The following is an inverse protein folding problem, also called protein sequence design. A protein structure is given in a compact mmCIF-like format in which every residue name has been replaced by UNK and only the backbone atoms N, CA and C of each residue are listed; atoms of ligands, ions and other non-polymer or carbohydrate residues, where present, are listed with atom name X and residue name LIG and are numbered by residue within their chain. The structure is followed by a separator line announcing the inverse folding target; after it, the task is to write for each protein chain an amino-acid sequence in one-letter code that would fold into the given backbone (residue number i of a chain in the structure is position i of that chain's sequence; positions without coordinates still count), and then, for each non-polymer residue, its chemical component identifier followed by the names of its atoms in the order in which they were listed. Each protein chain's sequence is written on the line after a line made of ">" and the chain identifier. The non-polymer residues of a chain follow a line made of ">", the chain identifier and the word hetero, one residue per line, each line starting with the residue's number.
data_IF_168764512647
#
_entry.id   IF_168764512647
#
_cell.length_a   1.000
_cell.length_b   1.000
_cell.length_c   1.000
_cell.angle_alpha   90.00
_cell.angle_beta   90.00
_cell.angle_gamma   90.00
#
_symmetry.space_group_name_H-M   'P 1'
#
loop_
_entity.id
_entity.type
_entity.pdbx_description
1 polymer ?
#
# COMPACT_ATOMS: atom_id res chain seq x y z
N UNK A 1 -73.12 -8.33 -0.61
CA UNK A 1 -72.93 -6.63 -1.16
C UNK A 1 -72.08 -5.96 -0.15
N UNK A 2 -70.61 -5.68 -0.80
CA UNK A 2 -70.49 -4.28 0.30
C UNK A 2 -69.97 -4.45 1.22
N UNK A 3 -68.78 -3.92 2.15
CA UNK A 3 -67.31 -3.72 1.54
C UNK A 3 -66.66 -3.87 3.04
N UNK A 4 -65.31 -4.08 2.88
CA UNK A 4 -64.05 -3.20 3.33
C UNK A 4 -63.49 -3.07 4.77
N UNK A 5 -63.24 -4.05 5.63
CA UNK A 5 -61.61 -4.46 5.52
C UNK A 5 -60.92 -3.27 6.11
N UNK A 6 -60.53 -3.55 7.38
CA UNK A 6 -59.43 -2.41 8.02
C UNK A 6 -58.80 -3.74 9.29
N UNK A 7 -57.81 -4.54 8.66
CA UNK A 7 -56.77 -4.64 9.20
C UNK A 7 -55.78 -4.03 9.80
N UNK A 8 -55.46 -3.72 11.21
CA UNK A 8 -54.20 -2.72 11.67
C UNK A 8 -53.52 -3.85 12.31
N UNK A 9 -52.52 -4.12 11.59
CA UNK A 9 -51.06 -4.90 11.44
C UNK A 9 -50.38 -3.82 12.49
N UNK A 10 -50.24 -4.28 13.24
CA UNK A 10 -49.07 -3.79 14.48
C UNK A 10 -47.73 -4.11 13.96
N UNK A 11 -46.59 -3.48 13.45
CA UNK A 11 -45.51 -3.59 13.39
C UNK A 11 -44.44 -3.36 14.11
N UNK A 12 -44.49 -4.11 15.26
CA UNK A 12 -43.30 -4.02 16.21
C UNK A 12 -41.86 -4.27 15.51
N UNK A 13 -41.41 -2.98 15.35
CA UNK A 13 -40.02 -2.49 14.77
C UNK A 13 -38.87 -2.75 16.22
N UNK A 14 -38.51 -4.03 16.58
CA UNK A 14 -37.65 -4.01 17.43
C UNK A 14 -36.59 -3.95 16.88
N UNK A 15 -35.92 -2.59 17.45
CA UNK A 15 -34.75 -1.85 17.04
C UNK A 15 -33.50 -2.53 17.71
N UNK A 16 -32.78 -3.26 17.40
CA UNK A 16 -31.57 -3.48 17.89
C UNK A 16 -30.94 -2.10 18.47
N UNK A 17 -31.05 -2.23 19.97
CA UNK A 17 -30.30 -1.24 20.92
C UNK A 17 -28.53 -1.57 20.62
N UNK A 18 -27.84 -1.22 19.58
CA UNK A 18 -26.45 -0.98 19.65
C UNK A 18 -25.95 -0.27 20.47
N UNK A 19 -25.81 -0.56 22.11
CA UNK A 19 -24.90 -0.23 22.91
C UNK A 19 -23.14 0.06 22.26
N UNK A 20 -23.29 1.11 21.84
CA UNK A 20 -22.15 1.58 21.07
C UNK A 20 -21.37 2.11 23.07
N UNK A 21 -20.64 1.01 22.91
CA UNK A 21 -19.87 1.12 24.36
C UNK A 21 -18.85 2.09 23.46
N UNK A 22 -18.74 3.79 24.52
CA UNK A 22 -18.00 4.39 24.39
C UNK A 22 -16.60 4.33 24.78
N UNK A 23 -16.37 3.18 24.45
CA UNK A 23 -14.49 2.93 25.06
C UNK A 23 -13.73 4.30 24.82
N UNK A 24 -13.49 5.19 25.50
CA UNK A 24 -12.34 6.06 25.52
C UNK A 24 -11.19 5.56 25.77
N UNK A 25 -10.81 4.99 24.41
CA UNK A 25 -9.60 4.70 23.30
C UNK A 25 -8.74 5.51 24.70
N UNK A 26 -8.33 4.36 25.16
CA UNK A 26 -6.83 4.88 26.40
C UNK A 26 -5.71 5.22 25.19
N UNK A 27 -5.46 6.48 25.38
CA UNK A 27 -4.13 7.17 25.22
C UNK A 27 -2.89 6.40 25.24
N UNK A 28 -2.10 5.65 24.44
CA UNK A 28 -1.15 4.04 24.16
C UNK A 28 0.08 5.40 24.46
N UNK A 29 1.04 4.69 24.40
CA UNK A 29 2.40 5.06 23.80
C UNK A 29 2.83 4.97 22.41
N UNK A 30 1.92 4.27 21.81
CA UNK A 30 2.33 3.31 20.49
C UNK A 30 2.75 1.74 21.19
N UNK A 31 3.45 1.33 20.10
CA UNK A 31 3.26 1.69 19.03
C UNK A 31 1.76 1.77 17.90
N UNK A 32 1.67 2.26 16.79
CA UNK A 32 0.49 2.38 15.92
C UNK A 32 0.68 2.14 14.62
N UNK A 33 -0.90 1.88 13.71
CA UNK A 33 -0.68 1.07 12.72
C UNK A 33 -1.06 2.86 11.37
N UNK A 34 -0.16 4.10 11.84
CA UNK A 34 -0.62 4.96 11.27
C UNK A 34 -0.25 4.79 9.31
N UNK A 35 -0.26 3.75 8.95
CA UNK A 35 0.34 3.30 7.61
C UNK A 35 -1.00 2.67 7.43
N UNK A 36 -1.50 1.87 8.28
CA UNK A 36 -2.54 0.84 8.47
C UNK A 36 -2.55 -0.57 7.53
N UNK A 37 -2.60 -1.34 6.79
CA UNK A 37 -2.32 -2.51 6.24
C UNK A 37 -2.48 -2.12 4.71
N UNK A 38 -2.00 -2.98 3.92
CA UNK A 38 -2.27 -3.04 2.35
C UNK A 38 -1.97 -4.74 2.02
N UNK A 39 -2.39 -4.79 1.01
CA UNK A 39 -3.00 -6.91 0.80
C UNK A 39 -2.40 -6.50 -0.98
N UNK A 40 -1.90 -7.18 -1.31
CA UNK A 40 -1.62 -7.57 -2.95
C UNK A 40 -0.71 -9.06 -3.01
N UNK A 41 -0.66 -9.52 -4.13
CA UNK A 41 0.06 -10.89 -5.00
C UNK A 41 -1.08 -11.89 -5.01
N UNK A 42 -2.74 -11.71 -4.92
CA UNK A 42 -3.30 -12.47 -4.39
C UNK A 42 -3.72 -13.46 -5.91
N UNK A 43 -3.78 -14.81 -5.43
CA UNK A 43 -4.18 -15.87 -6.39
C UNK A 43 -5.81 -16.52 -5.78
N UNK A 44 -5.69 -17.91 -6.13
CA UNK A 44 -6.94 -18.61 -5.67
C UNK A 44 -6.94 -18.89 -4.18
N UNK A 45 -5.94 -19.14 -3.69
CA UNK A 45 -5.62 -19.46 -2.68
C UNK A 45 -4.74 -19.04 -1.83
N UNK A 46 -4.14 -17.81 -2.39
CA UNK A 46 -2.60 -17.02 -1.23
C UNK A 46 -3.19 -15.78 -1.43
N UNK A 47 -2.90 -14.72 -0.70
CA UNK A 47 -2.64 -13.35 -0.95
C UNK A 47 -1.04 -12.86 -0.29
N UNK A 48 -0.61 -11.87 0.32
CA UNK A 48 0.26 -11.37 0.87
C UNK A 48 -0.11 -10.37 1.93
N UNK A 49 -0.39 -10.05 2.96
CA UNK A 49 -0.49 -8.74 3.75
C UNK A 49 0.76 -7.85 4.20
N UNK A 50 0.86 -6.74 4.11
CA UNK A 50 1.73 -5.97 4.42
C UNK A 50 1.18 -5.40 5.35
N UNK A 51 2.49 -4.25 6.67
CA UNK A 51 1.72 -3.41 7.33
C UNK A 51 2.94 -3.01 7.87
N UNK A 52 3.07 -1.58 8.29
CA UNK A 52 4.02 -1.04 9.30
C UNK A 52 3.54 -0.78 10.63
N UNK A 53 4.80 -0.37 11.75
CA UNK A 53 4.40 0.24 12.82
C UNK A 53 4.89 1.66 13.06
N UNK A 54 4.30 3.16 13.40
CA UNK A 54 4.25 3.83 13.59
C UNK A 54 4.11 4.75 15.04
N UNK A 55 5.02 5.73 14.92
CA UNK A 55 5.31 6.59 16.27
C UNK A 55 3.83 7.04 16.56
N UNK A 56 3.41 7.57 15.33
CA UNK A 56 2.28 8.10 15.81
C UNK A 56 0.60 7.74 15.02
N UNK A 57 -0.38 7.91 15.35
CA UNK A 57 -1.46 7.29 15.05
C UNK A 57 -1.81 7.83 13.82
N UNK A 58 -1.49 8.91 13.17
CA UNK A 58 -1.71 9.40 12.08
C UNK A 58 -0.22 10.09 11.66
N UNK A 59 -0.45 10.49 10.04
CA UNK A 59 0.91 11.50 9.43
C UNK A 59 0.96 12.61 10.00
N UNK A 60 1.75 13.49 10.24
CA UNK A 60 1.78 14.78 10.66
C UNK A 60 1.68 16.18 9.75
N UNK A 61 -0.11 16.06 9.73
CA UNK A 61 -0.31 16.99 8.37
C UNK A 61 0.40 18.65 8.71
N UNK A 62 0.65 18.78 9.93
CA UNK A 62 0.70 20.05 10.22
C UNK A 62 2.20 20.70 10.24
N UNK A 63 3.28 19.52 9.67
CA UNK A 63 4.53 19.40 9.77
C UNK A 63 5.32 20.59 8.95
N UNK A 64 6.41 20.67 8.85
CA UNK A 64 7.51 22.09 8.49
C UNK A 64 7.26 22.18 7.30
N UNK A 65 7.12 22.48 5.97
CA UNK A 65 7.01 22.30 4.55
C UNK A 65 8.87 22.39 4.38
N UNK A 66 8.77 21.56 3.50
CA UNK A 66 9.99 21.25 2.87
C UNK A 66 10.77 22.67 2.32
N UNK A 67 12.09 22.65 2.05
CA UNK A 67 12.75 23.45 1.15
C UNK A 67 12.43 23.03 -0.63
N UNK A 68 12.14 24.07 -1.50
CA UNK A 68 11.88 23.44 -2.56
C UNK A 68 13.68 23.48 -3.41
N UNK A 69 14.66 23.32 -3.60
CA UNK A 69 15.67 23.71 -4.78
C UNK A 69 15.22 23.70 -6.21
N UNK A 70 15.62 24.62 -6.77
CA UNK A 70 15.44 24.81 -8.03
C UNK A 70 15.59 23.70 -9.11
N UNK A 71 15.38 23.84 -10.38
CA UNK A 71 15.71 22.65 -10.89
C UNK A 71 17.24 22.32 -11.23
N UNK A 72 18.06 23.37 -11.45
CA UNK A 72 19.46 23.31 -11.80
C UNK A 72 20.01 23.11 -10.09
N UNK A 73 19.30 23.05 -9.19
CA UNK A 73 20.07 22.60 -7.88
C UNK A 73 20.08 21.75 -8.04
N UNK A 74 18.77 21.28 -8.14
CA UNK A 74 18.20 19.22 -7.70
C UNK A 74 18.83 18.64 -9.07
N UNK A 75 19.40 18.85 -10.27
CA UNK A 75 20.45 18.19 -11.11
C UNK A 75 21.75 18.18 -10.11
N UNK A 76 21.92 19.36 -9.82
CA UNK A 76 23.80 19.87 -9.68
C UNK A 76 23.00 18.37 -8.00
N UNK A 77 22.56 18.19 -7.01
CA UNK A 77 22.32 17.32 -5.68
C UNK A 77 22.34 15.82 -6.23
N UNK A 78 21.97 15.81 -7.37
CA UNK A 78 21.43 14.26 -7.85
C UNK A 78 22.71 13.85 -8.41
N UNK A 79 23.47 14.68 -9.26
CA UNK A 79 25.20 14.11 -9.80
C UNK A 79 25.88 14.23 -8.82
N UNK A 80 25.99 15.24 -7.25
CA UNK A 80 27.33 15.31 -6.51
C UNK A 80 26.43 13.82 -5.48
N UNK A 81 25.36 13.47 -5.30
CA UNK A 81 24.98 12.82 -4.45
C UNK A 81 26.00 12.67 -3.03
N UNK A 82 25.59 14.00 -2.51
CA UNK A 82 26.11 14.21 -1.20
C UNK A 82 24.87 14.39 -0.44
N UNK A 83 24.63 13.15 0.30
CA UNK A 83 24.05 13.52 1.70
C UNK A 83 23.36 15.14 2.33
N UNK A 84 24.62 15.45 3.16
CA UNK A 84 24.51 17.08 3.63
C UNK A 84 24.46 17.74 3.07
N UNK A 85 24.41 17.99 1.52
CA UNK A 85 23.89 19.04 0.98
C UNK A 85 22.82 18.55 0.40
N UNK A 86 22.52 17.47 0.43
CA UNK A 86 20.56 16.81 -0.25
C UNK A 86 19.56 17.39 1.21
N UNK A 87 20.32 16.92 2.25
CA UNK A 87 20.17 17.10 3.43
C UNK A 87 19.79 19.10 3.40
N UNK A 88 20.48 19.45 3.78
CA UNK A 88 20.70 20.81 3.88
C UNK A 88 19.75 22.06 2.66
N UNK A 89 19.57 21.32 1.53
CA UNK A 89 18.55 22.09 0.34
C UNK A 89 17.64 21.60 0.87
N UNK A 90 16.57 20.85 1.28
CA UNK A 90 15.23 20.62 1.33
C UNK A 90 14.60 19.97 2.63
N UNK A 91 15.62 20.37 3.68
CA UNK A 91 14.87 20.42 5.15
C UNK A 91 15.34 21.82 5.83
N UNK A 92 14.61 22.88 6.72
CA UNK A 92 15.19 23.82 7.33
C UNK A 92 16.25 23.53 8.42
N UNK A 93 16.83 24.43 8.73
CA UNK A 93 17.85 24.32 9.79
C UNK A 93 17.27 23.86 11.05
N UNK A 94 18.23 22.84 11.92
CA UNK A 94 17.48 22.48 12.86
C UNK A 94 15.95 21.82 12.83
N UNK A 95 15.71 21.63 12.04
CA UNK A 95 14.66 20.61 11.92
C UNK A 95 14.68 19.29 11.19
N UNK A 96 14.04 18.43 12.09
CA UNK A 96 14.37 16.71 11.43
C UNK A 96 13.38 16.07 10.62
N UNK A 97 13.46 15.23 10.06
CA UNK A 97 12.34 14.41 8.87
C UNK A 97 11.19 14.21 9.36
N UNK A 98 11.21 13.98 10.93
CA UNK A 98 9.89 13.50 11.62
C UNK A 98 8.89 14.55 11.69
N UNK A 99 9.62 16.19 11.98
CA UNK A 99 9.11 16.82 11.91
C UNK A 99 8.30 17.60 10.29
N UNK A 100 8.49 17.15 9.66
CA UNK A 100 8.01 17.59 8.45
C UNK A 100 7.02 17.31 8.09
N UNK A 101 6.22 18.00 7.35
CA UNK A 101 4.66 17.99 6.94
C UNK A 101 4.67 16.19 5.95
N UNK A 102 3.66 15.70 6.44
CA UNK A 102 3.53 14.16 6.00
C UNK A 102 4.15 13.50 6.82
N UNK A 103 5.18 13.34 7.49
CA UNK A 103 6.00 12.64 8.07
C UNK A 103 4.84 11.67 9.02
N UNK A 104 5.68 10.49 8.82
CA UNK A 104 4.96 8.95 9.87
C UNK A 104 6.31 8.53 10.29
N UNK A 105 7.01 9.21 10.74
CA UNK A 105 7.99 8.00 11.76
C UNK A 105 8.01 6.55 12.20
N UNK A 106 8.42 5.46 11.76
CA UNK A 106 8.33 4.11 12.21
C UNK A 106 8.76 3.72 13.54
N UNK A 107 8.46 3.06 14.34
CA UNK A 107 9.15 2.54 15.68
C UNK A 107 8.62 0.78 15.66
N UNK A 108 10.20 0.17 16.30
CA UNK A 108 10.00 -0.89 16.94
C UNK A 108 8.99 -1.36 17.22
N UNK A 109 8.17 -2.73 17.19
CA UNK A 109 7.44 -3.03 18.07
C UNK A 109 7.02 -4.80 17.83
N UNK A 110 6.13 -5.17 18.16
CA UNK A 110 5.19 -6.55 17.52
C UNK A 110 3.77 -6.43 16.80
N UNK A 111 3.76 -7.02 15.49
CA UNK A 111 2.34 -7.25 15.68
C UNK A 111 2.00 -8.31 15.25
N UNK A 112 0.46 -8.42 15.55
CA UNK A 112 -0.40 -9.88 15.59
C UNK A 112 -1.73 -9.60 14.55
N UNK A 113 -1.54 -10.83 13.35
CA UNK A 113 -2.63 -11.16 12.21
C UNK A 113 -3.48 -12.04 12.76
N UNK A 114 -5.05 -11.51 12.90
CA UNK A 114 -6.06 -12.65 12.72
C UNK A 114 -6.71 -12.45 11.59
N UNK A 115 -7.17 -13.36 10.79
CA UNK A 115 -8.03 -13.77 9.82
C UNK A 115 -9.37 -14.88 9.93
N UNK A 116 -10.29 -14.57 9.07
CA UNK A 116 -11.46 -15.20 9.30
C UNK A 116 -12.60 -15.04 7.67
N UNK A 117 -12.89 -15.94 7.10
CA UNK A 117 -13.89 -15.73 6.33
C UNK A 117 -14.90 -15.08 6.71
N UNK A 118 -15.63 -13.82 6.09
CA UNK A 118 -16.76 -12.98 6.44
C UNK A 118 -18.15 -14.12 6.89
N UNK A 119 -18.47 -14.98 6.38
CA UNK A 119 -19.51 -15.47 6.21
C UNK A 119 -19.47 -16.56 7.42
N UNK A 120 -17.88 -17.27 7.87
CA UNK A 120 -18.11 -17.82 9.14
C UNK A 120 -16.68 -17.54 9.88
N UNK A 121 -17.17 -16.61 11.12
CA UNK A 121 -16.70 -15.77 12.05
C UNK A 121 -16.02 -17.46 12.97
N UNK A 122 -16.15 -18.75 13.63
CA UNK A 122 -15.76 -19.18 13.93
C UNK A 122 -14.08 -20.30 13.49
N UNK A 123 -14.32 -19.82 12.03
CA UNK A 123 -12.90 -20.15 11.29
C UNK A 123 -11.58 -19.58 11.25
N UNK A 124 -11.39 -18.42 12.92
CA UNK A 124 -10.58 -17.92 12.68
C UNK A 124 -9.31 -18.29 12.91
N UNK A 125 -7.69 -17.98 12.13
CA UNK A 125 -6.90 -18.18 12.23
C UNK A 125 -6.10 -16.83 13.19
N UNK A 126 -5.49 -17.25 13.73
CA UNK A 126 -4.48 -15.97 14.36
C UNK A 126 -3.33 -16.62 14.43
N UNK A 127 -2.27 -15.61 13.43
CA UNK A 127 -0.67 -15.86 13.61
C UNK A 127 -0.65 -14.64 15.00
N UNK A 128 0.84 -15.80 15.43
CA UNK A 128 0.94 -15.11 17.13
C UNK A 128 2.57 -13.78 16.37
N UNK A 129 2.67 -13.31 17.36
CA UNK A 129 3.54 -11.90 18.15
C UNK A 129 4.30 -11.98 16.79
N UNK A 130 4.94 -11.14 16.13
CA UNK A 130 6.22 -11.07 15.38
C UNK A 130 6.54 -9.53 14.98
N UNK A 131 7.78 -9.51 15.24
CA UNK A 131 8.74 -8.13 15.27
C UNK A 131 8.66 -7.55 13.97
N UNK A 132 8.11 -6.33 13.72
CA UNK A 132 8.40 -5.41 12.37
C UNK A 132 9.98 -5.72 12.60
N UNK A 133 10.57 -5.10 10.79
CA UNK A 133 12.07 -5.38 10.66
C UNK A 133 12.36 -3.47 10.79
N UNK A 134 13.29 -3.34 11.69
CA UNK A 134 13.84 -1.37 11.39
C UNK A 134 14.42 -1.75 10.06
N UNK A 135 15.44 -2.43 9.59
CA UNK A 135 16.57 -2.90 8.61
C UNK A 135 15.77 -2.60 7.53
N UNK A 136 14.15 -2.70 7.12
CA UNK A 136 13.32 -3.06 6.18
C UNK A 136 11.86 -1.54 6.83
N UNK A 137 12.40 -0.59 7.11
CA UNK A 137 11.09 0.71 7.02
C UNK A 137 10.37 -0.02 8.25
N UNK A 138 10.53 -0.58 9.35
CA UNK A 138 9.64 -1.06 10.55
C UNK A 138 8.49 -1.79 9.98
N UNK A 139 8.84 -2.55 8.85
CA UNK A 139 7.90 -3.05 8.30
C UNK A 139 7.37 -4.61 7.82
N UNK A 140 6.66 -5.10 8.33
CA UNK A 140 5.72 -7.04 7.89
C UNK A 140 5.16 -6.86 7.33
N UNK A 141 5.47 -8.24 6.57
CA UNK A 141 4.60 -9.09 5.33
C UNK A 141 4.76 -10.09 5.66
N UNK A 142 2.97 -10.79 5.99
CA UNK A 142 3.16 -12.53 5.90
C UNK A 142 2.51 -12.71 4.39
N UNK A 143 2.96 -14.01 4.08
CA UNK A 143 2.16 -15.02 2.92
C UNK A 143 0.77 -16.30 3.55
N UNK A 144 -0.13 -15.61 3.79
CA UNK A 144 -1.22 -16.51 3.51
C UNK A 144 -1.34 -17.34 2.20
N UNK A 145 -1.73 -18.50 3.03
CA UNK A 145 -1.85 -19.52 1.74
C UNK A 145 -2.77 -20.69 1.97
N UNK A 146 -3.40 -21.50 1.39
CA UNK A 146 -4.68 -22.42 1.57
C UNK A 146 -6.03 -21.72 2.13
N UNK A 147 -6.06 -20.22 1.30
CA UNK A 147 -7.43 -19.94 1.34
C UNK A 147 -8.50 -20.28 0.85
N UNK A 148 -9.58 -20.27 0.57
CA UNK A 148 -10.73 -20.84 0.06
C UNK A 148 -10.88 -19.47 -1.08
N UNK A 149 -11.01 -19.89 -2.35
CA UNK A 149 -11.02 -19.27 -3.90
C UNK A 149 -12.56 -18.59 -3.50
N UNK A 150 -12.64 -17.43 -4.15
CA UNK A 150 -13.82 -16.56 -4.45
C UNK A 150 -14.46 -15.84 -2.53
N UNK A 151 -13.60 -15.97 -1.71
CA UNK A 151 -13.60 -15.68 -0.55
C UNK A 151 -13.61 -14.48 0.14
N UNK A 152 -14.31 -13.89 0.57
CA UNK A 152 -14.13 -12.60 1.30
C UNK A 152 -13.51 -12.61 2.75
N UNK A 153 -12.15 -12.33 3.22
CA UNK A 153 -11.82 -12.88 4.37
C UNK A 153 -11.91 -11.33 4.84
N UNK A 154 -12.27 -11.13 6.32
CA UNK A 154 -11.78 -10.02 7.62
C UNK A 154 -10.39 -10.76 7.90
N UNK A 155 -9.50 -8.99 7.86
CA UNK A 155 -8.36 -9.30 8.33
C UNK A 155 -8.33 -8.03 10.06
N UNK A 156 -7.91 -8.65 10.64
CA UNK A 156 -7.26 -8.09 12.60
C UNK A 156 -6.67 -8.03 12.46
N UNK A 157 -5.71 -6.33 13.25
CA UNK A 157 -4.46 -6.44 13.37
C UNK A 157 -4.19 -5.71 14.65
N UNK A 158 -3.33 -6.41 15.20
CA UNK A 158 -2.87 -5.69 16.82
C UNK A 158 -1.52 -5.00 16.89
N UNK A 159 -1.19 -4.38 17.46
CA UNK A 159 0.06 -3.36 17.67
C UNK A 159 0.31 -3.86 18.73
N UNK A 160 1.77 -3.95 20.07
CA UNK A 160 2.10 -3.73 21.00
C UNK A 160 3.59 -3.54 20.69
N UNK A 161 4.32 -2.97 22.08
CA UNK A 161 5.32 -2.66 22.10
C UNK A 161 6.81 -3.81 22.35
N UNK A 162 6.40 -5.03 22.85
CA UNK A 162 6.87 -5.88 23.62
C UNK A 162 6.00 -6.84 24.05
N UNK A 163 6.24 -8.37 23.97
CA UNK A 163 5.49 -9.49 25.09
C UNK A 163 5.10 -8.43 26.34
N UNK A 164 5.79 -7.93 27.12
CA UNK A 164 4.99 -7.75 28.47
C UNK A 164 4.41 -6.11 28.32
N UNK A 165 3.57 -5.68 27.17
CA UNK A 165 3.38 -4.40 26.84
C UNK A 165 1.90 -4.65 26.62
N UNK A 166 0.89 -4.46 27.02
CA UNK A 166 -0.55 -3.85 26.33
C UNK A 166 -0.79 -3.42 25.12
N UNK A 167 -1.99 -4.55 24.10
CA UNK A 167 -2.02 -3.73 22.98
C UNK A 167 -2.04 -2.33 23.20
N UNK A 168 -1.59 -1.85 22.03
CA UNK A 168 -1.83 -0.32 22.09
C UNK A 168 -2.03 0.15 20.98
N UNK A 169 -2.62 -0.47 19.48
CA UNK A 169 -3.21 -0.02 18.48
C UNK A 169 -3.92 -1.62 17.53
N UNK A 170 -4.99 -0.77 16.99
CA UNK A 170 -5.95 -2.14 16.32
C UNK A 170 -6.18 -1.77 14.99
N UNK A 171 -5.93 -2.59 14.00
CA UNK A 171 -6.06 -2.34 12.69
C UNK A 171 -7.22 -3.02 12.19
N UNK A 172 -8.33 -2.97 10.89
CA UNK A 172 -9.03 -3.54 10.79
C UNK A 172 -9.55 -3.25 8.95
N UNK A 173 -9.75 -4.84 8.73
CA UNK A 173 -10.06 -4.79 6.94
C UNK A 173 -10.71 -5.66 6.25
N UNK A 174 -10.22 -5.81 4.83
CA UNK A 174 -10.80 -7.12 4.14
C UNK A 174 -10.36 -7.36 2.87
N UNK A 175 -10.06 -8.57 2.52
CA UNK A 175 -9.53 -8.72 1.01
C UNK A 175 -10.61 -9.44 0.76
N UNK A 176 -10.71 -10.15 -0.69
CA UNK A 176 -11.16 -10.99 -1.32
C UNK A 176 -10.18 -12.16 -2.95
N UNK A 177 -10.58 -13.30 -1.93
CA UNK A 177 -9.15 -13.89 -3.14
C UNK A 177 -10.28 -14.05 -4.55
N UNK A 178 -9.53 -13.82 -5.60
CA UNK A 178 -9.65 -14.22 -7.28
C UNK A 178 -10.79 -15.74 -6.82
N UNK A 179 -11.81 -15.49 -7.78
CA UNK A 179 -12.64 -16.93 -7.88
C UNK A 179 -12.36 -17.97 -8.36
N UNK A 180 -12.58 -19.38 -8.49
CA UNK A 180 -12.21 -20.43 -9.02
C UNK A 180 -12.20 -20.23 -10.63
N UNK A 181 -11.32 -20.87 -10.97
CA UNK A 181 -11.29 -20.69 -12.50
C UNK A 181 -12.62 -21.24 -13.65
N UNK A 182 -12.58 -22.03 -13.02
CA UNK A 182 -14.32 -22.39 -13.84
C UNK A 182 -15.67 -21.66 -13.37
N UNK A 183 -15.50 -20.73 -11.90
CA UNK A 183 -16.93 -19.98 -11.61
C UNK A 183 -16.97 -18.97 -12.61
N UNK A 184 -18.20 -18.73 -13.07
CA UNK A 184 -18.92 -17.92 -13.95
C UNK A 184 -19.71 -16.98 -12.62
N UNK A 185 -18.46 -15.35 -12.78
CA UNK A 185 -19.37 -14.74 -11.89
C UNK A 185 -19.07 -13.14 -12.34
N UNK A 186 -19.79 -12.17 -12.22
CA UNK A 186 -19.72 -11.18 -12.34
C UNK A 186 -18.78 -10.04 -11.64
N UNK A 187 -17.56 -9.84 -12.05
CA UNK A 187 -16.19 -8.98 -12.00
C UNK A 187 -15.99 -7.91 -12.15
N UNK A 188 -16.29 -6.71 -10.89
CA UNK A 188 -15.77 -5.62 -11.02
C UNK A 188 -15.12 -5.07 -10.40
N UNK A 189 -13.95 -4.08 -10.99
CA UNK A 189 -12.17 -4.03 -10.63
C UNK A 189 -11.93 -2.30 -10.93
N UNK A 190 -11.26 -1.87 -10.39
CA UNK A 190 -10.41 -0.75 -10.45
C UNK A 190 -9.25 -0.41 -11.10
N UNK A 191 -8.96 -0.03 -12.24
CA UNK A 191 -7.43 0.40 -12.59
C UNK A 191 -7.19 1.65 -12.62
N UNK A 192 -5.85 2.08 -12.47
CA UNK A 192 -5.48 3.70 -12.15
C UNK A 192 -3.72 3.67 -11.95
N UNK A 193 -3.45 4.93 -12.17
CA UNK A 193 -1.50 5.00 -12.32
C UNK A 193 -1.59 6.72 -11.73
N UNK A 194 -0.17 6.81 -11.61
CA UNK A 194 0.02 8.23 -11.74
C UNK A 194 -1.13 8.60 -10.19
N UNK A 195 0.28 8.46 -8.94
CA UNK A 195 -0.42 9.14 -7.42
C UNK A 195 0.28 9.92 -7.08
N UNK A 196 0.98 10.64 -7.38
CA UNK A 196 1.66 11.78 -7.23
C UNK A 196 1.48 12.51 -5.78
N UNK A 197 2.06 12.40 -5.04
CA UNK A 197 1.04 13.30 -3.50
C UNK A 197 1.16 15.01 -3.79
N UNK A 198 1.65 15.30 -4.57
CA UNK A 198 1.83 16.87 -4.41
C UNK A 198 0.25 16.93 -5.08
N UNK A 199 -0.27 16.37 -5.90
CA UNK A 199 -1.51 16.33 -6.95
C UNK A 199 -2.50 15.80 -6.35
N UNK A 200 -2.74 15.86 -4.40
CA UNK A 200 -3.94 15.26 -4.37
C UNK A 200 -5.02 16.52 -3.99
N UNK A 201 -6.01 15.81 -4.24
CA UNK A 201 -7.46 16.84 -4.34
C UNK A 201 -8.08 17.17 -2.85
N UNK A 202 -7.40 16.66 -2.09
CA UNK A 202 -7.73 16.69 -0.51
C UNK A 202 -6.61 16.82 0.52
N UNK A 203 -6.55 17.25 1.66
CA UNK A 203 -5.45 17.47 2.86
C UNK A 203 -5.24 15.29 3.18
N UNK A 204 -6.73 14.66 3.46
CA UNK A 204 -6.67 13.26 3.37
C UNK A 204 -6.34 12.37 2.43
N UNK A 205 -6.27 13.20 1.10
CA UNK A 205 -5.51 12.09 -0.05
C UNK A 205 -6.40 12.20 -0.90
N UNK A 206 -6.49 11.42 -2.28
CA UNK A 206 -6.89 11.29 -3.28
C UNK A 206 -8.25 10.83 -3.35
N UNK A 207 -9.77 12.02 -3.81
CA UNK A 207 -10.75 11.93 -3.81
C UNK A 207 -11.32 10.07 -4.56
N UNK A 208 -11.01 10.36 -5.12
CA UNK A 208 -10.70 8.82 -6.44
C UNK A 208 -10.95 7.67 -5.32
N UNK A 209 -10.02 7.36 -4.40
CA UNK A 209 -9.98 6.48 -3.74
C UNK A 209 -11.91 6.16 -2.40
N UNK A 210 -11.70 7.36 -2.44
CA UNK A 210 -13.48 7.59 -1.77
C UNK A 210 -14.57 6.85 -3.14
N UNK A 211 -14.24 7.50 -4.41
CA UNK A 211 -15.36 7.20 -5.06
C UNK A 211 -14.78 5.74 -5.56
N UNK A 212 -14.05 5.36 -5.76
CA UNK A 212 -13.75 3.98 -6.18
C UNK A 212 -14.50 2.85 -5.03
N UNK A 213 -14.19 3.36 -3.65
CA UNK A 213 -14.69 2.29 -2.51
C UNK A 213 -16.26 2.33 -2.56
N UNK A 214 -16.82 3.16 -3.13
CA UNK A 214 -17.89 3.09 -2.79
C UNK A 214 -19.02 2.15 -4.11
N UNK A 215 -17.97 1.54 -5.04
CA UNK A 215 -18.09 0.71 -6.22
C UNK A 215 -17.93 -0.88 -5.56
N UNK A 216 -17.16 -0.64 -4.55
CA UNK A 216 -17.19 -2.31 -4.09
C UNK A 216 -16.87 -3.04 -5.24
N UNK A 217 -14.78 -2.71 -5.27
CA UNK A 217 -14.60 -3.36 -6.18
C UNK A 217 -14.04 -4.98 -5.36
N UNK A 218 -14.52 -6.00 -6.75
CA UNK A 218 -13.93 -6.86 -5.99
C UNK A 218 -12.06 -7.00 -6.12
N UNK A 219 -11.38 -6.53 -7.13
CA UNK A 219 -10.04 -5.95 -6.96
C UNK A 219 -9.51 -4.77 -7.35
N UNK A 220 -8.27 -4.25 -7.06
CA UNK A 220 -7.90 -2.79 -7.89
C UNK A 220 -6.44 -3.52 -8.54
N UNK A 221 -5.54 -2.46 -9.67
CA UNK A 221 -4.91 -2.36 -10.21
C UNK A 221 -4.26 -1.43 -9.54
N UNK A 222 -3.07 -0.79 -9.37
CA UNK A 222 -1.96 0.06 -9.54
C UNK A 222 -0.90 -0.13 -10.19
N UNK A 223 -1.15 0.57 -11.97
CA UNK A 223 -0.33 -0.16 -13.02
C UNK A 223 1.14 1.10 -13.10
N UNK A 224 2.10 1.09 -11.43
CA UNK A 224 2.81 2.09 -11.49
C UNK A 224 2.47 3.37 -11.00
N UNK A 225 3.42 4.48 -10.70
CA UNK A 225 3.77 5.56 -10.48
C UNK A 225 2.88 5.71 -9.50
N UNK A 226 2.48 5.04 -8.57
CA UNK A 226 2.19 4.99 -7.16
C UNK A 226 3.14 6.16 -6.55
N UNK A 227 4.38 6.49 -6.42
CA UNK A 227 4.92 7.59 -5.52
C UNK A 227 5.95 7.88 -6.91
N UNK A 228 6.74 8.94 -6.69
CA UNK A 228 7.16 9.86 -7.35
C UNK A 228 8.34 10.57 -6.76
N UNK A 229 9.65 9.58 -6.64
CA UNK A 229 10.78 10.70 -6.00
C UNK A 229 11.70 11.46 -6.28
N UNK A 230 11.41 11.90 -7.91
CA UNK A 230 11.74 13.18 -8.69
C UNK A 230 11.16 13.93 -8.73
N UNK A 231 9.76 14.27 -7.56
CA UNK A 231 8.92 15.12 -7.66
C UNK A 231 9.35 16.28 -6.26
N UNK A 232 9.09 17.61 -6.46
CA UNK A 232 9.21 18.32 -5.32
C UNK A 232 8.79 17.54 -3.68
N UNK A 233 9.18 18.33 -2.77
CA UNK A 233 8.96 18.29 -1.44
C UNK A 233 8.74 16.66 -1.03
N UNK A 234 9.53 16.18 -1.00
CA UNK A 234 11.08 16.57 -1.23
C UNK A 234 11.41 15.89 -2.48
N UNK A 235 12.54 16.10 -3.11
CA UNK A 235 13.32 14.99 -4.58
C UNK A 235 14.01 14.06 -3.26
N UNK A 236 13.52 13.02 -3.70
CA UNK A 236 14.06 11.61 -2.95
C UNK A 236 15.29 11.27 -3.44
N UNK A 237 16.29 12.07 -3.25
CA UNK A 237 18.03 11.35 -3.52
C UNK A 237 18.67 10.86 -2.59
N UNK A 238 17.97 10.28 -1.20
CA UNK A 238 18.42 9.77 -0.35
C UNK A 238 17.60 8.40 -0.28
N UNK A 239 18.19 7.30 0.74
CA UNK A 239 16.89 5.91 1.05
C UNK A 239 16.20 6.34 2.12
N UNK A 240 16.37 7.27 2.75
CA UNK A 240 15.45 7.61 3.56
C UNK A 240 14.47 8.86 3.44
N UNK A 241 14.79 9.59 2.27
CA UNK A 241 13.92 10.50 1.77
C UNK A 241 12.79 9.63 0.98
N UNK A 242 13.31 8.49 0.23
CA UNK A 242 12.13 7.67 -0.28
C UNK A 242 11.54 7.04 0.41
N UNK A 243 12.42 6.43 1.54
CA UNK A 243 11.41 5.47 2.70
C UNK A 243 10.03 7.37 2.98
N UNK A 244 10.33 7.99 3.38
CA UNK A 244 9.70 9.22 3.75
C UNK A 244 8.50 9.36 2.98
N UNK A 245 8.45 9.31 1.57
CA UNK A 245 8.04 9.67 0.45
C UNK A 245 6.91 8.04 0.98
N UNK A 246 7.31 7.53 0.84
CA UNK A 246 6.02 6.19 0.91
C UNK A 246 5.34 5.89 2.32
N UNK A 247 6.02 6.31 3.70
CA UNK A 247 5.59 6.19 4.68
C UNK A 247 4.12 7.57 4.67
N UNK A 248 4.18 9.06 3.99
CA UNK A 248 3.37 9.46 4.00
C UNK A 248 2.31 9.24 3.00
N UNK A 249 2.28 9.33 1.81
CA UNK A 249 1.59 8.48 0.56
C UNK A 249 0.90 7.60 1.33
N UNK A 250 1.20 6.30 2.47
CA UNK A 250 0.29 5.56 3.08
C UNK A 250 -0.12 5.97 4.42
N UNK A 251 0.25 6.91 4.84
CA UNK A 251 -0.27 8.00 5.91
C UNK A 251 -1.55 8.62 5.98
N UNK A 252 -2.06 8.75 4.29
CA UNK A 252 -3.14 9.28 3.88
C UNK A 252 -4.29 8.55 3.93
N UNK A 253 -5.27 9.35 4.98
CA UNK A 253 -6.44 9.03 5.19
C UNK A 253 -7.33 8.37 3.99
N UNK A 254 -7.30 9.07 3.23
CA UNK A 254 -8.56 8.01 1.84
C UNK A 254 -7.79 6.89 1.49
N UNK A 255 -6.62 6.79 0.84
CA UNK A 255 -5.59 6.04 0.67
C UNK A 255 -5.46 4.72 1.55
N UNK A 256 -4.88 5.03 3.07
CA UNK A 256 -4.89 3.80 3.89
C UNK A 256 -6.21 2.84 4.21
N UNK A 257 -7.84 3.61 4.17
CA UNK A 257 -8.92 3.35 4.19
C UNK A 257 -8.94 2.01 3.10
N UNK A 258 -8.92 2.80 1.44
CA UNK A 258 -9.45 1.78 0.74
C UNK A 258 -8.22 0.33 0.14
N UNK A 259 -6.73 0.87 0.34
CA UNK A 259 -6.57 -0.24 0.63
C UNK A 259 -6.39 -1.46 1.14
N UNK A 260 -7.02 -1.04 2.92
CA UNK A 260 -7.02 -2.21 4.06
C UNK A 260 -8.95 -2.90 3.43
N UNK A 261 -8.92 -2.27 2.63
CA UNK A 261 -10.65 -2.70 2.18
C UNK A 261 -10.63 -3.87 0.80
N UNK A 262 -9.82 -3.54 0.03
CA UNK A 262 -9.97 -4.20 -1.42
C UNK A 262 -8.73 -5.03 -1.50
N UNK A 263 -9.08 -5.65 -2.89
CA UNK A 263 -7.92 -7.02 -3.16
C UNK A 263 -7.17 -6.00 -3.71
N UNK A 264 -5.78 -5.50 -3.51
CA UNK A 264 -5.01 -5.07 -4.49
C UNK A 264 -3.59 -5.56 -4.98
N UNK A 265 -3.78 -5.04 -6.37
CA UNK A 265 -2.16 -5.42 -7.18
C UNK A 265 -1.23 -4.02 -7.47
N UNK A 266 0.06 -4.04 -7.18
CA UNK A 266 0.90 -2.73 -7.55
C UNK A 266 2.03 -3.58 -8.12
N UNK A 267 1.69 -2.76 -9.59
CA UNK A 267 2.50 -2.52 -9.93
C UNK A 267 3.56 -1.45 -9.89
N UNK A 268 5.10 -1.64 -10.30
CA UNK A 268 6.01 -0.17 -10.56
C UNK A 268 6.28 -0.03 -11.78
N UNK A 269 6.57 1.70 -11.98
CA UNK A 269 7.02 2.42 -13.01
C UNK A 269 8.29 3.04 -12.56
N UNK A 270 8.48 3.92 -13.60
CA UNK A 270 10.16 4.63 -13.49
C UNK A 270 9.89 5.09 -12.16
N UNK A 271 9.16 6.34 -11.83
CA UNK A 271 9.10 6.94 -10.41
C UNK A 271 9.11 6.22 -9.19
N UNK A 272 8.65 5.00 -9.38
CA UNK A 272 8.73 3.92 -7.79
C UNK A 272 9.96 3.34 -8.05
N UNK A 273 10.60 3.75 -8.68
CA UNK A 273 11.98 2.97 -8.97
C UNK A 273 13.61 3.73 -8.34
N UNK A 274 13.35 4.75 -9.55
CA UNK A 274 14.25 5.83 -9.12
C UNK A 274 13.75 7.48 -9.90
N UNK A 275 13.59 7.31 -11.32
CA UNK A 275 13.46 8.58 -11.99
C UNK A 275 12.74 8.46 -12.99
N UNK A 276 12.76 9.07 -13.91
CA UNK A 276 12.51 9.01 -15.22
C UNK A 276 13.57 8.01 -16.30
N UNK A 277 12.63 7.32 -16.57
CA UNK A 277 12.78 5.66 -17.54
C UNK A 277 13.92 5.01 -16.51
N UNK A 278 14.10 5.21 -15.61
CA UNK A 278 14.93 3.95 -14.78
C UNK A 278 15.13 2.91 -15.26
N UNK A 279 16.57 2.51 -15.32
CA UNK A 279 16.91 1.31 -16.02
C UNK A 279 18.01 0.97 -15.41
N UNK A 280 18.14 -0.46 -15.19
CA UNK A 280 19.44 -1.48 -14.71
C UNK A 280 20.96 -0.35 -14.57
N UNK A 281 21.54 -0.36 -13.97
CA UNK A 281 22.70 0.51 -13.54
C UNK A 281 22.61 2.04 -13.80
N UNK A 282 21.06 2.65 -13.44
CA UNK A 282 21.19 4.22 -12.68
C UNK A 282 21.20 4.15 -11.31
N UNK A 283 21.31 5.73 -10.96
CA UNK A 283 21.23 5.89 -9.75
C UNK A 283 20.62 7.47 -9.81
N UNK A 284 19.80 7.36 -8.56
CA UNK A 284 19.05 8.79 -8.06
C UNK A 284 19.61 9.12 -6.73
N UNK A 285 20.31 10.43 -6.81
CA UNK A 285 21.18 10.81 -5.74
C UNK A 285 22.49 9.57 -5.40
N UNK A 286 21.81 9.24 -4.03
CA UNK A 286 22.69 8.35 -3.75
C UNK A 286 22.03 6.77 -3.36
N UNK A 287 20.50 6.60 -4.42
CA UNK A 287 20.32 5.44 -4.60
C UNK A 287 20.55 4.73 -5.73
N UNK A 288 20.93 3.43 -5.86
CA UNK A 288 20.99 2.82 -6.76
C UNK A 288 20.04 2.34 -7.57
N UNK A 289 19.88 1.73 -8.82
CA UNK A 289 18.51 1.08 -9.09
C UNK A 289 18.11 -0.09 -8.70
N UNK A 290 18.57 -0.87 -8.05
CA UNK A 290 18.75 -2.53 -7.20
C UNK A 290 18.48 -2.04 -5.91
N UNK A 291 18.74 -1.07 -5.51
CA UNK A 291 18.15 -0.59 -4.27
C UNK A 291 16.58 -0.47 -4.25
N UNK A 292 16.62 0.71 -5.34
CA UNK A 292 15.16 1.13 -5.64
C UNK A 292 14.23 0.21 -6.00
N UNK A 293 14.39 -1.06 -6.64
CA UNK A 293 13.47 -2.01 -6.47
C UNK A 293 13.14 -2.54 -5.62
N UNK A 294 14.57 -2.70 -4.37
CA UNK A 294 13.98 -3.46 -3.22
C UNK A 294 13.54 -2.91 -2.27
N UNK A 295 13.24 -1.35 -2.19
CA UNK A 295 12.80 -0.36 -1.35
C UNK A 295 11.31 -0.51 -2.15
N UNK A 296 10.76 -0.56 -3.13
CA UNK A 296 9.45 -0.72 -3.32
C UNK A 296 8.66 -2.27 -2.97
N UNK A 297 9.72 -3.46 -3.04
CA UNK A 297 9.01 -4.36 -2.20
C UNK A 297 9.04 -4.72 -0.67
N UNK A 298 9.87 -3.76 -0.15
CA UNK A 298 9.90 -3.05 0.75
C UNK A 298 8.32 -2.64 1.23
N UNK A 299 8.36 -1.62 0.33
CA UNK A 299 6.99 -0.82 1.05
C UNK A 299 5.18 -1.57 0.61
N UNK A 300 5.54 -2.33 -0.71
CA UNK A 300 4.16 -2.87 -1.14
C UNK A 300 4.02 -4.38 -1.01
N UNK A 301 3.10 -4.93 -1.07
CA UNK A 301 3.43 -6.36 -0.52
C UNK A 301 4.16 -7.17 -1.83
N UNK A 302 5.34 -7.83 -1.91
CA UNK A 302 6.09 -8.39 -2.31
C UNK A 302 5.58 -9.70 -2.75
N UNK A 303 5.41 -9.89 -4.31
CA UNK A 303 5.33 -11.28 -4.60
C UNK A 303 6.31 -11.80 -5.00
N UNK A 304 5.74 -13.37 -4.63
CA UNK A 304 7.20 -14.20 -5.37
C UNK A 304 8.08 -13.82 -6.77
N UNK A 305 7.08 -13.46 -7.90
CA UNK A 305 7.87 -12.97 -9.08
C UNK A 305 7.28 -11.50 -9.21
N UNK A 306 7.79 -10.87 -9.87
CA UNK A 306 7.61 -8.94 -10.22
C UNK A 306 6.91 -9.35 -11.19
N UNK A 307 5.99 -10.20 -11.82
CA UNK A 307 4.66 -10.66 -13.08
C UNK A 307 3.95 -11.55 -12.90
N UNK A 308 2.64 -11.81 -12.46
CA UNK A 308 2.13 -12.57 -13.17
C UNK A 308 0.67 -13.10 -13.56
N UNK A 309 0.28 -14.00 -13.92
CA UNK A 309 -0.99 -14.17 -14.56
C UNK A 309 -2.11 -14.55 -13.32
N UNK A 310 -2.99 -13.90 -13.42
CA UNK A 310 -4.26 -13.98 -12.42
C UNK A 310 -5.36 -14.15 -13.02
N UNK A 311 -6.12 -15.04 -12.55
CA UNK A 311 -7.69 -15.69 -13.16
C UNK A 311 -8.71 -14.86 -11.99
N UNK A 312 -9.37 -14.38 -12.35
CA UNK A 312 -10.73 -14.00 -12.13
C UNK A 312 -12.27 -14.47 -11.98
N UNK A 313 -12.10 -16.07 -12.14
CA UNK A 313 -13.38 -16.96 -12.43
C UNK A 313 -13.23 -17.50 -13.95
N UNK A 314 -14.29 -17.88 -14.65
CA UNK A 314 -13.97 -18.16 -16.02
C UNK A 314 -13.88 -17.68 -16.91
N UNK A 315 -14.76 -15.82 -16.46
CA UNK A 315 -14.54 -15.15 -17.94
C UNK A 315 -13.40 -13.97 -17.72
N UNK A 316 -12.33 -13.94 -16.54
CA UNK A 316 -11.77 -12.93 -16.71
C UNK A 316 -10.51 -13.20 -16.30
N UNK A 317 -9.10 -12.93 -16.82
CA UNK A 317 -7.99 -13.16 -16.57
C UNK A 317 -6.89 -12.55 -17.18
N UNK A 318 -6.20 -11.79 -15.93
CA UNK A 318 -5.07 -10.70 -15.80
C UNK A 318 -3.59 -11.14 -15.90
N UNK A 319 -2.57 -9.96 -16.68
CA UNK A 319 -1.90 -10.13 -17.10
C UNK A 319 -0.88 -8.94 -16.38
N UNK A 320 -0.58 -9.17 -15.42
CA UNK A 320 0.36 -8.01 -14.74
C UNK A 320 1.83 -8.34 -14.78
N UNK A 321 2.40 -7.32 -15.81
CA UNK A 321 4.17 -7.12 -16.40
C UNK A 321 4.59 -6.71 -15.82
N UNK A 322 5.84 -6.58 -15.58
CA UNK A 322 7.07 -5.87 -15.15
C UNK A 322 8.13 -5.46 -15.76
N UNK A 323 7.73 -3.73 -16.10
CA UNK A 323 8.26 -3.52 -17.02
C UNK A 323 9.78 -2.78 -16.85
N UNK A 324 10.27 -2.86 -15.38
CA UNK A 324 11.22 -2.45 -14.95
C UNK A 324 12.81 -2.87 -14.84
N UNK A 325 12.23 -4.33 -14.07
CA UNK A 325 13.49 -5.15 -13.67
C UNK A 325 14.18 -5.51 -15.13
N UNK A 326 13.68 -5.29 -16.19
CA UNK A 326 14.30 -6.43 -17.02
C UNK A 326 14.77 -5.62 -18.28
N UNK A 327 14.41 -4.35 -18.24
CA UNK A 327 14.55 -3.17 -19.59
C UNK A 327 15.56 -3.00 -19.96
N UNK A 328 15.98 -2.86 -21.13
CA UNK A 328 17.25 -2.32 -21.68
C UNK A 328 17.17 -0.82 -21.58
N UNK A 329 18.02 0.02 -22.02
CA UNK A 329 18.46 1.62 -22.20
C UNK A 329 17.36 1.89 -23.12
N UNK A 330 16.72 3.19 -22.76
CA UNK A 330 16.09 3.50 -24.20
C UNK A 330 17.15 3.73 -25.30
N UNK A 331 18.35 4.52 -25.14
CA UNK A 331 19.02 5.03 -25.67
C UNK A 331 20.17 3.64 -26.80
N UNK A 332 19.96 2.33 -26.11
CA UNK A 332 20.44 1.27 -26.77
C UNK A 332 19.30 0.74 -28.47
N UNK A 333 20.94 1.05 -29.36
CA UNK A 333 19.95 0.52 -30.60
C UNK A 333 19.05 -0.38 -30.65
N UNK A 334 17.83 -0.55 -31.68
CA UNK A 334 16.85 -0.98 -31.54
C UNK A 334 17.63 -2.37 -31.81
N UNK A 335 17.11 -3.90 -31.64
CA UNK A 335 17.67 -4.81 -31.91
C UNK A 335 17.30 -5.90 -31.33
N UNK A 336 17.08 -7.85 -31.97
CA UNK A 336 16.02 -8.74 -31.06
C UNK A 336 16.60 -8.99 -29.76
N UNK A 337 17.50 -8.16 -29.06
CA UNK A 337 18.24 -8.80 -27.71
C UNK A 337 17.35 -6.83 -26.87
N UNK A 338 17.46 -5.99 -27.61
CA UNK A 338 16.25 -4.86 -26.85
C UNK A 338 15.22 -5.41 -25.84
N UNK A 339 14.70 -5.05 -24.66
CA UNK A 339 13.72 -5.31 -24.22
C UNK A 339 12.98 -4.91 -23.28
N UNK A 340 11.90 -4.96 -22.83
CA UNK A 340 11.35 -4.37 -21.76
C UNK A 340 11.31 -5.92 -20.62
N UNK A 341 10.75 -6.68 -21.18
CA UNK A 341 10.46 -7.33 -20.03
C UNK A 341 11.41 -8.65 -19.69
N UNK A 342 12.72 -8.53 -20.58
CA UNK A 342 13.78 -9.58 -19.98
C UNK A 342 12.79 -10.91 -21.21
N UNK A 343 14.32 -11.99 -21.34
CA UNK A 343 13.96 -13.34 -21.98
C UNK A 343 12.58 -14.33 -21.36
N UNK A 344 12.81 -14.37 -19.65
CA UNK A 344 12.13 -14.98 -19.02
C UNK A 344 10.55 -14.87 -19.28
N UNK A 345 10.32 -13.38 -19.48
CA UNK A 345 9.02 -13.29 -18.86
C UNK A 345 8.32 -12.44 -20.53
N UNK A 346 8.90 -12.69 -21.63
CA UNK A 346 7.99 -12.51 -22.68
C UNK A 346 7.89 -14.59 -23.28
N UNK A 347 8.62 -15.38 -22.55
CA UNK A 347 8.91 -16.60 -22.53
C UNK A 347 6.88 -17.10 -22.16
N UNK A 348 6.80 -16.33 -21.17
CA UNK A 348 5.80 -16.46 -20.27
C UNK A 348 4.68 -16.01 -20.69
N UNK A 349 4.79 -14.65 -21.54
CA UNK A 349 3.66 -13.97 -22.25
C UNK A 349 3.36 -14.91 -23.31
N UNK A 350 3.87 -14.94 -24.06
CA UNK A 350 3.68 -15.44 -25.83
C UNK A 350 4.71 -16.74 -26.14
#
# INVERSE_FOLDING_TARGET
>A
MNTVLKYIFVLLILYPLIFISCETQKETEGPYFGNGFHNGCADHNSIVIWTRLTKNPEGNSEGVKFLEPSAEEHWQLDREADPEKIWNAQIPEGITLEEMEGACPGVSGEVRLTYYPLTNQDNKVTIDWVAVDPEKNFTHQWKLESLTPGTKYVVEMEARLNEDSDISDRNEGAFRTPPAAETEEEIGFCVVTCHDYWRRDTTGGHKIYDAMLKLFPDFYVHTGDIEYYDKPEPYALTEELMRFKWDRLYALPLQRKFWGQVTSYFMKDDHDVLTDDAFPGMTYGTVSWERGLEIFEEQNPACEKPYQTVRWGKDLQIWLTEGRNYRSKNSDPDGPEKTIFGKEQKEWLF
#
